data_IF_971206391538
#
_entry.id   IF_971206391538
#
_cell.length_a   1.000
_cell.length_b   1.000
_cell.length_c   1.000
_cell.angle_alpha   90.00
_cell.angle_beta   90.00
_cell.angle_gamma   90.00
#
_symmetry.space_group_name_H-M   'P 1'
#
loop_
_entity.id
_entity.type
_entity.pdbx_description
1 polymer ?
#
# COMPACT_ATOMS: atom_id res chain seq x y z
N UNK A 1 48.52 -73.89 -23.41
CA UNK A 1 47.69 -72.76 -24.17
C UNK A 1 46.34 -72.88 -23.48
N UNK A 2 46.08 -71.75 -22.88
CA UNK A 2 45.05 -70.98 -22.55
C UNK A 2 43.30 -71.73 -22.94
N UNK A 3 42.91 -72.09 -21.96
CA UNK A 3 41.32 -72.43 -22.09
C UNK A 3 40.66 -71.27 -21.72
N UNK A 4 39.78 -71.29 -22.71
CA UNK A 4 38.75 -69.93 -22.76
C UNK A 4 37.32 -70.33 -21.60
N UNK A 5 36.94 -69.43 -20.25
CA UNK A 5 36.54 -69.20 -19.10
C UNK A 5 35.24 -68.85 -19.83
N UNK A 6 34.03 -69.03 -20.47
CA UNK A 6 32.54 -68.59 -20.03
C UNK A 6 32.45 -67.86 -19.26
N UNK A 7 31.84 -66.36 -19.53
CA UNK A 7 30.88 -65.67 -17.94
C UNK A 7 29.14 -65.86 -18.29
N UNK A 8 28.66 -65.79 -17.12
CA UNK A 8 27.26 -65.65 -17.04
C UNK A 8 26.63 -64.78 -17.17
N UNK A 9 25.04 -64.23 -18.15
CA UNK A 9 24.37 -63.43 -18.50
C UNK A 9 23.54 -62.97 -17.31
N UNK A 10 23.35 -61.79 -16.91
CA UNK A 10 22.89 -60.83 -16.10
C UNK A 10 21.72 -60.35 -16.53
N UNK A 11 21.32 -61.00 -16.98
CA UNK A 11 19.51 -60.55 -17.20
C UNK A 11 18.35 -61.33 -16.53
N UNK A 12 18.41 -61.27 -15.68
CA UNK A 12 16.86 -61.58 -15.02
C UNK A 12 16.80 -60.74 -13.60
N UNK A 13 17.44 -60.00 -12.90
CA UNK A 13 17.23 -59.65 -12.01
C UNK A 13 16.24 -58.75 -11.01
N UNK A 14 16.15 -57.54 -12.62
CA UNK A 14 15.59 -56.53 -12.63
C UNK A 14 13.76 -56.22 -12.67
N UNK A 15 13.06 -57.50 -12.99
CA UNK A 15 11.91 -57.52 -13.28
C UNK A 15 10.88 -57.66 -12.28
N UNK A 16 11.30 -57.96 -10.93
CA UNK A 16 10.37 -58.27 -9.64
C UNK A 16 10.46 -57.52 -8.77
N UNK A 17 11.11 -55.92 -8.32
CA UNK A 17 10.95 -55.15 -7.72
C UNK A 17 10.39 -54.18 -7.96
N UNK A 18 9.39 -53.79 -9.38
CA UNK A 18 8.38 -53.24 -9.62
C UNK A 18 6.82 -53.42 -9.24
N UNK A 19 6.65 -54.34 -8.32
CA UNK A 19 4.91 -54.68 -8.45
C UNK A 19 4.96 -54.55 -6.94
N UNK A 20 5.62 -53.75 -6.16
CA UNK A 20 5.16 -53.45 -4.82
C UNK A 20 5.48 -52.73 -3.80
N UNK A 21 6.41 -51.24 -4.91
CA UNK A 21 5.98 -49.96 -4.75
C UNK A 21 4.71 -49.36 -4.85
N UNK A 22 3.71 -49.81 -5.66
CA UNK A 22 2.94 -48.60 -6.06
C UNK A 22 0.91 -48.79 -5.50
N UNK A 23 1.06 -50.11 -4.10
CA UNK A 23 -0.06 -49.66 -3.58
C UNK A 23 0.55 -49.06 -1.82
N UNK A 24 1.73 -48.77 -1.44
CA UNK A 24 2.22 -47.94 -0.41
C UNK A 24 1.93 -46.14 -0.83
N UNK A 25 2.14 -45.81 -2.13
CA UNK A 25 1.98 -44.67 -1.94
C UNK A 25 0.66 -44.23 -2.14
N UNK A 26 -0.49 -44.65 -2.68
CA UNK A 26 -1.65 -44.72 -2.75
C UNK A 26 -2.19 -44.38 -1.45
N UNK A 27 -2.13 -45.21 -0.15
CA UNK A 27 -2.33 -45.23 0.87
C UNK A 27 -1.49 -44.11 1.71
N UNK A 28 -0.59 -43.48 1.30
CA UNK A 28 -0.02 -42.26 2.45
C UNK A 28 -0.49 -41.10 1.21
N UNK A 29 -1.36 -41.22 0.34
CA UNK A 29 -2.06 -39.63 -0.03
C UNK A 29 -3.73 -39.76 0.06
N UNK A 30 -4.37 -40.58 0.54
CA UNK A 30 -5.76 -40.43 1.19
C UNK A 30 -5.51 -40.17 2.74
N UNK A 31 -4.79 -40.22 3.63
CA UNK A 31 -4.05 -39.62 4.97
C UNK A 31 -3.60 -38.42 4.85
N UNK A 32 -3.64 -38.00 4.14
CA UNK A 32 -3.21 -36.14 4.07
C UNK A 32 -4.24 -35.22 3.82
N UNK A 33 -5.74 -35.74 3.91
CA UNK A 33 -6.65 -35.12 4.14
C UNK A 33 -7.42 -34.95 5.25
N UNK A 34 -6.47 -34.69 6.33
CA UNK A 34 -7.21 -34.62 7.70
C UNK A 34 -6.83 -32.98 7.63
N UNK A 35 -8.12 -32.62 8.23
CA UNK A 35 -8.60 -30.99 8.72
C UNK A 35 -6.43 -30.30 9.13
N UNK A 36 -6.29 -29.48 8.65
CA UNK A 36 -4.93 -28.45 8.37
C UNK A 36 -5.77 -27.27 8.76
N UNK A 37 -7.04 -27.41 9.59
CA UNK A 37 -6.85 -25.86 10.23
C UNK A 37 -5.89 -25.57 11.93
N UNK A 38 -5.06 -25.48 10.74
CA UNK A 38 -3.49 -24.95 11.41
C UNK A 38 -4.21 -23.77 12.04
N UNK A 39 -3.78 -23.83 13.09
CA UNK A 39 -3.99 -22.60 14.25
C UNK A 39 -3.68 -21.48 14.26
N UNK A 40 -4.21 -20.48 13.27
CA UNK A 40 -3.93 -19.01 13.37
C UNK A 40 -3.95 -18.70 14.30
N UNK A 41 -2.71 -18.11 14.92
CA UNK A 41 -2.99 -17.39 16.52
C UNK A 41 -3.97 -16.16 15.75
N UNK A 42 -5.08 -16.65 16.79
CA UNK A 42 -6.16 -15.87 16.84
C UNK A 42 -5.48 -13.86 17.35
N UNK A 43 -5.69 -13.14 16.55
CA UNK A 43 -5.77 -12.25 16.79
C UNK A 43 -5.70 -11.68 18.33
N UNK A 44 -4.65 -11.88 19.07
CA UNK A 44 -5.19 -11.74 20.77
C UNK A 44 -6.46 -10.47 21.34
N UNK A 45 -6.98 -11.40 21.93
CA UNK A 45 -8.18 -10.52 22.67
C UNK A 45 -8.76 -9.63 22.06
N UNK A 46 -9.83 -10.18 20.78
CA UNK A 46 -10.96 -9.53 20.16
C UNK A 46 -11.78 -10.31 21.25
N UNK A 47 -13.09 -10.05 22.20
CA UNK A 47 -13.64 -10.68 22.74
C UNK A 47 -14.63 -11.40 21.53
N UNK A 48 -14.90 -12.52 22.13
CA UNK A 48 -15.28 -13.53 20.96
C UNK A 48 -16.81 -12.92 20.25
N UNK A 49 -16.77 -12.43 19.41
CA UNK A 49 -17.78 -11.80 18.85
C UNK A 49 -19.11 -12.43 18.87
N UNK A 50 -20.16 -11.86 19.87
CA UNK A 50 -21.47 -12.34 19.49
C UNK A 50 -21.22 -11.82 18.05
N UNK A 51 -22.21 -13.10 17.05
CA UNK A 51 -22.30 -13.33 16.14
C UNK A 51 -23.36 -11.99 15.59
N UNK A 52 -22.58 -11.01 15.29
CA UNK A 52 -23.44 -9.59 14.85
C UNK A 52 -23.88 -10.25 13.68
N UNK A 53 -25.77 -9.81 13.79
CA UNK A 53 -26.86 -9.79 13.05
C UNK A 53 -27.32 -8.39 12.37
N UNK A 54 -28.43 -8.70 11.61
CA UNK A 54 -28.89 -7.80 11.40
C UNK A 54 -28.44 -6.33 10.52
N UNK A 55 -28.75 -5.27 11.17
CA UNK A 55 -28.12 -3.35 11.37
C UNK A 55 -27.03 -3.91 11.54
N UNK A 56 -26.35 -4.07 13.18
CA UNK A 56 -25.05 -4.32 13.36
C UNK A 56 -23.84 -4.78 12.49
N UNK A 57 -24.49 -5.66 12.00
CA UNK A 57 -23.52 -6.76 10.49
C UNK A 57 -23.23 -5.84 9.56
N UNK A 58 -23.95 -4.97 9.09
CA UNK A 58 -24.22 -4.16 7.85
C UNK A 58 -23.09 -2.98 7.69
N UNK A 59 -23.68 -2.09 9.31
CA UNK A 59 -22.90 -1.11 10.45
C UNK A 59 -21.35 -1.45 10.00
N UNK A 60 -21.04 -2.83 10.91
CA UNK A 60 -19.68 -3.56 10.55
C UNK A 60 -19.00 -3.34 9.53
N UNK A 61 -20.01 -4.19 8.06
CA UNK A 61 -19.41 -4.11 7.13
C UNK A 61 -19.13 -2.86 6.30
N UNK A 62 -19.94 -2.37 6.49
CA UNK A 62 -19.66 -0.25 5.65
C UNK A 62 -18.60 0.19 6.55
N UNK A 63 -18.55 0.03 7.63
CA UNK A 63 -16.90 0.72 8.49
C UNK A 63 -16.01 -0.26 8.23
N UNK A 64 -15.73 -1.11 7.67
CA UNK A 64 -14.60 -2.61 6.94
C UNK A 64 -14.57 -1.87 5.74
N UNK A 65 -15.08 -1.97 4.42
CA UNK A 65 -15.08 -1.39 3.26
C UNK A 65 -14.84 -0.18 2.77
N UNK A 66 -15.22 0.69 3.91
CA UNK A 66 -14.52 1.69 3.90
C UNK A 66 -13.10 1.99 4.38
N UNK A 67 -12.85 1.01 5.73
CA UNK A 67 -11.61 1.01 5.84
C UNK A 67 -10.41 0.60 5.14
N UNK A 68 -10.51 -0.46 4.32
CA UNK A 68 -10.13 -1.55 3.57
C UNK A 68 -9.98 -0.98 2.06
N UNK A 69 -10.55 0.43 1.69
CA UNK A 69 -10.28 1.39 0.88
C UNK A 69 -11.07 0.79 -0.53
N UNK A 70 -12.12 -0.12 -0.10
CA UNK A 70 -12.47 -0.74 -1.43
C UNK A 70 -12.96 -0.08 -2.99
N UNK A 71 -13.32 1.63 -2.53
CA UNK A 71 -13.93 2.32 -2.96
C UNK A 71 -12.91 2.67 -4.36
N UNK A 72 -11.52 2.64 -3.32
CA UNK A 72 -10.69 3.80 -4.52
C UNK A 72 -10.06 2.92 -5.90
N UNK A 73 -10.40 1.33 -5.81
CA UNK A 73 -10.13 0.86 -6.68
C UNK A 73 -11.30 -0.03 -7.60
N UNK A 74 -12.64 0.36 -6.59
CA UNK A 74 -13.68 0.03 -7.47
C UNK A 74 -14.86 0.95 -7.59
N UNK A 75 -14.42 2.15 -7.66
CA UNK A 75 -15.11 3.23 -8.17
C UNK A 75 -14.21 3.88 -9.10
N UNK A 76 -14.76 4.02 -10.53
CA UNK A 76 -14.02 4.98 -11.40
C UNK A 76 -14.47 6.29 -11.18
N UNK A 77 -13.76 7.49 -11.23
CA UNK A 77 -13.97 8.89 -11.34
C UNK A 77 -15.56 9.20 -11.48
N UNK A 78 -16.09 9.02 -12.77
CA UNK A 78 -17.31 9.09 -13.03
C UNK A 78 -18.27 8.34 -13.44
N UNK A 79 -17.66 6.60 -12.41
CA UNK A 79 -18.51 5.70 -12.36
C UNK A 79 -19.59 5.89 -11.24
N UNK A 80 -20.31 4.81 -11.13
CA UNK A 80 -21.18 4.23 -9.89
C UNK A 80 -20.24 3.39 -8.83
N UNK A 81 -20.32 4.02 -7.48
CA UNK A 81 -19.53 3.41 -6.86
C UNK A 81 -20.12 2.14 -6.81
N UNK A 82 -18.90 1.51 -6.41
CA UNK A 82 -18.03 -0.20 -6.51
C UNK A 82 -18.10 -0.81 -7.80
N UNK A 83 -17.92 0.27 -8.99
CA UNK A 83 -18.87 -0.49 -10.46
C UNK A 83 -17.32 -0.76 -11.29
N UNK A 84 -16.15 -0.58 -10.86
CA UNK A 84 -15.02 -0.97 -11.13
C UNK A 84 -14.64 0.43 -12.36
N UNK A 85 -13.82 -0.36 -12.74
CA UNK A 85 -13.15 0.47 -14.56
C UNK A 85 -11.70 1.42 -13.89
N UNK A 86 -11.35 1.34 -12.67
CA UNK A 86 -10.65 2.37 -12.25
C UNK A 86 -8.81 1.63 -13.00
N UNK A 87 -8.18 2.46 -13.55
CA UNK A 87 -7.01 1.96 -14.33
C UNK A 87 -5.78 1.92 -13.44
N UNK A 88 -4.93 1.15 -12.95
CA UNK A 88 -4.36 0.84 -12.28
C UNK A 88 -2.55 0.62 -13.17
N UNK A 89 -1.61 1.38 -13.51
CA UNK A 89 -0.55 1.46 -14.14
C UNK A 89 0.43 0.79 -13.49
N UNK A 90 1.42 0.11 -14.24
CA UNK A 90 2.71 -0.92 -13.64
C UNK A 90 3.15 -1.46 -14.69
N UNK A 91 4.66 -1.95 -13.98
CA UNK A 91 5.21 -2.34 -14.48
C UNK A 91 5.35 -3.58 -15.79
N UNK A 92 3.87 -4.36 -15.04
CA UNK A 92 3.61 -4.71 -15.83
C UNK A 92 2.39 -5.05 -16.76
N UNK A 93 2.14 -3.93 -17.09
CA UNK A 93 0.68 -3.28 -18.00
C UNK A 93 -0.19 -2.83 -17.08
N UNK A 94 -1.33 -2.55 -17.37
CA UNK A 94 -2.60 -1.79 -16.54
C UNK A 94 -3.44 -3.01 -16.19
N UNK A 95 -4.20 -2.75 -15.14
CA UNK A 95 -4.95 -3.48 -14.13
C UNK A 95 -6.34 -2.67 -14.12
N UNK A 96 -6.95 -3.40 -14.34
CA UNK A 96 -8.79 -2.61 -14.37
C UNK A 96 -9.49 -2.98 -12.56
N UNK A 97 -9.66 -2.19 -11.84
CA UNK A 97 -10.39 -2.74 -10.89
C UNK A 97 -11.82 -3.21 -11.15
N UNK A 98 -12.71 -3.93 -10.70
CA UNK A 98 -13.90 -4.79 -10.58
C UNK A 98 -15.06 -4.14 -10.72
N UNK A 99 -16.29 -4.89 -10.52
CA UNK A 99 -17.14 -4.13 -10.09
C UNK A 99 -17.99 -5.22 -9.44
N UNK A 100 -17.60 -4.75 -8.22
CA UNK A 100 -17.88 -5.66 -6.51
C UNK A 100 -19.44 -5.01 -6.09
N UNK A 101 -20.55 -4.66 -7.12
CA UNK A 101 -22.03 -4.62 -6.50
C UNK A 101 -22.63 -5.95 -6.66
N UNK A 102 -23.58 -6.30 -6.25
CA UNK A 102 -24.09 -7.30 -6.09
C UNK A 102 -25.39 -7.05 -7.57
N UNK A 103 -24.81 -6.73 -8.73
CA UNK A 103 -25.26 -7.54 -9.76
C UNK A 103 -24.95 -8.50 -10.04
N UNK A 104 -25.94 -9.28 -10.28
CA UNK A 104 -25.71 -11.02 -10.81
C UNK A 104 -24.88 -11.24 -11.77
N UNK A 105 -24.84 -10.17 -12.78
CA UNK A 105 -23.85 -10.50 -14.27
C UNK A 105 -22.63 -10.03 -14.65
N UNK A 106 -22.38 -9.08 -14.17
CA UNK A 106 -21.10 -8.27 -13.73
C UNK A 106 -20.55 -7.99 -12.71
N UNK A 107 -21.28 -7.99 -11.21
CA UNK A 107 -20.65 -7.65 -10.04
C UNK A 107 -20.51 -8.92 -9.39
N UNK A 108 -20.89 -9.30 -8.12
CA UNK A 108 -20.88 -10.62 -7.09
C UNK A 108 -21.94 -10.78 -6.35
N UNK A 109 -23.13 -10.98 -7.54
CA UNK A 109 -24.49 -11.63 -7.29
C UNK A 109 -24.85 -12.34 -6.84
N UNK A 110 -23.82 -13.75 -7.89
CA UNK A 110 -23.75 -14.84 -7.45
C UNK A 110 -23.29 -15.36 -6.44
N UNK A 111 -22.08 -14.59 -5.95
CA UNK A 111 -21.30 -14.91 -5.54
C UNK A 111 -21.71 -15.49 -4.14
N UNK A 112 -20.70 -17.02 -3.31
CA UNK A 112 -21.28 -16.57 -1.69
C UNK A 112 -20.37 -16.02 -1.03
N UNK A 113 -20.75 -16.19 0.46
CA UNK A 113 -19.46 -15.32 0.96
C UNK A 113 -18.76 -16.55 1.33
N UNK A 114 -18.09 -17.54 1.64
CA UNK A 114 -17.30 -18.23 1.05
C UNK A 114 -16.61 -18.23 -0.08
N UNK A 115 -17.31 -17.85 -1.67
CA UNK A 115 -16.40 -17.50 -3.01
C UNK A 115 -16.05 -15.87 -2.55
N UNK A 116 -16.53 -15.26 -1.48
CA UNK A 116 -15.97 -13.89 -1.23
C UNK A 116 -14.47 -14.22 0.03
N UNK A 117 -14.77 -14.79 0.69
CA UNK A 117 -13.87 -15.00 1.50
C UNK A 117 -12.00 -15.42 0.96
N UNK A 118 -12.44 -16.33 0.05
CA UNK A 118 -11.46 -17.33 -0.70
C UNK A 118 -11.07 -15.94 -1.60
N UNK A 119 -11.81 -15.61 -2.23
CA UNK A 119 -11.01 -14.06 -3.43
C UNK A 119 -10.34 -13.34 -2.54
N UNK A 120 -10.73 -12.64 -0.98
CA UNK A 120 -9.86 -11.56 -0.43
C UNK A 120 -8.67 -12.46 0.30
N UNK A 121 -8.50 -13.97 0.81
CA UNK A 121 -7.80 -14.50 1.64
C UNK A 121 -6.66 -15.28 0.17
N UNK A 122 -7.40 -15.89 -0.06
CA UNK A 122 -6.35 -16.80 -1.07
C UNK A 122 -6.28 -16.35 -2.90
N UNK A 123 -6.90 -15.03 -3.05
CA UNK A 123 -6.59 -14.73 -4.60
C UNK A 123 -7.33 -15.58 -5.68
N UNK A 124 -8.89 -15.90 -4.98
CA UNK A 124 -9.42 -17.02 -6.23
C UNK A 124 -10.66 -16.84 -5.77
N UNK A 125 -11.54 -16.14 -6.56
CA UNK A 125 -12.88 -16.14 -7.28
C UNK A 125 -13.27 -17.35 -7.68
N UNK A 126 -14.94 -17.68 -8.30
CA UNK A 126 -15.32 -18.83 -8.42
C UNK A 126 -14.75 -18.63 -10.41
N UNK A 127 -14.18 -18.35 -10.94
CA UNK A 127 -14.01 -18.15 -12.23
C UNK A 127 -12.66 -18.64 -12.76
N UNK A 128 -11.73 -17.80 -11.60
CA UNK A 128 -9.98 -17.27 -11.83
C UNK A 128 -9.40 -16.83 -11.14
N UNK A 129 -8.36 -16.97 -10.46
CA UNK A 129 -7.36 -16.61 -9.92
C UNK A 129 -7.30 -14.98 -10.18
N UNK A 130 -7.07 -14.49 -9.00
CA UNK A 130 -6.76 -12.93 -8.78
C UNK A 130 -5.25 -12.74 -9.04
N UNK A 131 -4.86 -11.35 -9.46
CA UNK A 131 -3.75 -10.71 -9.89
C UNK A 131 -3.64 -9.85 -8.24
N UNK A 132 -2.07 -10.31 -7.84
CA UNK A 132 -1.97 -9.69 -6.71
C UNK A 132 -2.11 -8.03 -6.54
N UNK A 133 -2.39 -7.33 -7.28
CA UNK A 133 -3.22 -5.95 -7.38
C UNK A 133 -4.15 -5.98 -7.12
N UNK A 134 -5.20 -6.68 -6.81
CA UNK A 134 -6.16 -6.93 -5.72
C UNK A 134 -5.15 -7.41 -4.65
N UNK A 135 -4.81 -6.93 -3.53
CA UNK A 135 -4.38 -6.98 -2.46
C UNK A 135 -4.14 -8.25 -1.49
N UNK A 136 -5.18 -9.33 -2.06
CA UNK A 136 -5.60 -10.50 -1.29
C UNK A 136 -4.32 -11.14 -0.45
N UNK A 137 -2.93 -10.88 -0.65
CA UNK A 137 -2.06 -11.29 0.04
C UNK A 137 -1.74 -10.56 1.56
N UNK A 138 -2.47 -8.94 1.57
CA UNK A 138 -2.50 -8.38 2.48
C UNK A 138 -3.96 -8.69 3.13
N UNK A 139 -4.93 -8.73 2.50
CA UNK A 139 -6.34 -8.89 3.09
C UNK A 139 -6.29 -10.76 3.76
N UNK A 140 -5.26 -11.30 3.52
CA UNK A 140 -5.31 -12.79 4.03
C UNK A 140 -5.18 -13.04 5.86
N UNK A 141 -4.50 -11.44 6.04
CA UNK A 141 -4.66 -11.29 7.56
C UNK A 141 -6.48 -10.69 8.40
N UNK A 142 -7.78 -10.42 7.75
CA UNK A 142 -8.29 -10.50 7.86
C UNK A 142 -9.62 -11.83 8.66
N UNK A 143 -9.95 -11.38 9.50
CA UNK A 143 -10.80 -12.17 9.55
C UNK A 143 -11.91 -12.73 9.25
N UNK A 144 -12.57 -13.94 9.29
CA UNK A 144 -13.67 -14.42 8.79
C UNK A 144 -15.13 -13.63 9.02
N UNK A 145 -15.02 -13.45 10.28
CA UNK A 145 -16.23 -11.90 10.90
C UNK A 145 -16.49 -10.80 9.97
N UNK A 146 -15.47 -10.68 9.78
CA UNK A 146 -14.78 -9.19 9.54
C UNK A 146 -15.22 -9.27 8.13
N UNK A 147 -15.27 -10.27 6.93
CA UNK A 147 -14.75 -10.61 5.41
C UNK A 147 -16.72 -10.72 5.10
N UNK A 148 -17.36 -11.61 6.40
CA UNK A 148 -18.47 -11.92 6.16
C UNK A 148 -19.47 -10.73 6.19
N UNK A 149 -19.43 -9.83 7.39
CA UNK A 149 -19.84 -8.51 7.02
C UNK A 149 -19.53 -7.26 5.80
N UNK A 150 -18.20 -7.37 5.75
CA UNK A 150 -18.20 -6.33 4.21
C UNK A 150 -18.85 -7.24 3.13
N UNK A 151 -19.55 -8.90 3.12
CA UNK A 151 -19.94 -9.31 2.08
C UNK A 151 -21.69 -8.75 2.50
N UNK A 152 -21.78 -9.14 3.44
CA UNK A 152 -23.29 -8.29 3.74
C UNK A 152 -23.62 -6.99 3.63
N UNK A 153 -22.80 -5.84 3.89
CA UNK A 153 -23.17 -4.72 3.68
C UNK A 153 -22.97 -4.68 1.84
N UNK A 154 -21.75 -4.93 1.28
CA UNK A 154 -21.98 -5.12 -0.31
C UNK A 154 -22.87 -5.74 -1.19
N UNK A 155 -23.73 -6.85 -0.49
CA UNK A 155 -24.72 -7.15 -1.08
C UNK A 155 -26.19 -6.91 -0.85
N UNK A 156 -26.42 -6.35 0.49
CA UNK A 156 -27.72 -6.09 0.89
C UNK A 156 -27.60 -4.47 0.70
N UNK A 157 -26.29 -3.99 1.09
CA UNK A 157 -26.71 -1.91 0.67
C UNK A 157 -26.53 -1.69 -0.70
N UNK A 158 -25.14 -2.03 -1.10
CA UNK A 158 -24.99 -1.44 -2.16
C UNK A 158 -26.11 -1.85 -3.09
N UNK A 159 -26.17 -0.73 -4.52
CA UNK A 159 -27.28 -0.65 -5.28
C UNK A 159 -26.20 -1.29 -6.66
N UNK A 160 -26.95 -2.79 -6.92
CA UNK A 160 -26.47 -3.24 -8.24
C UNK A 160 -26.55 -2.38 -9.25
N UNK A 161 -25.49 -2.54 -10.11
CA UNK A 161 -24.94 -1.74 -11.29
C UNK A 161 -24.39 -2.39 -12.30
N UNK A 162 -24.99 -2.57 -13.70
CA UNK A 162 -24.84 -3.43 -14.81
C UNK A 162 -23.58 -3.15 -15.20
N UNK A 163 -22.48 -3.37 -15.04
CA UNK A 163 -21.16 -2.76 -15.98
C UNK A 163 -20.76 -3.42 -15.71
N UNK A 164 -19.99 -3.60 -16.77
CA UNK A 164 -19.20 -5.23 -17.24
C UNK A 164 -17.55 -4.85 -16.99
N UNK A 165 -17.09 -5.65 -16.70
CA UNK A 165 -15.64 -5.89 -16.41
C UNK A 165 -14.66 -5.23 -17.57
N UNK A 166 -13.67 -4.65 -17.20
CA UNK A 166 -12.92 -4.46 -18.13
C UNK A 166 -11.39 -5.48 -17.63
N UNK A 167 -10.91 -5.80 -19.52
CA UNK A 167 -10.25 -7.06 -19.08
C UNK A 167 -8.98 -6.14 -19.08
N UNK A 168 -7.82 -6.64 -18.39
CA UNK A 168 -6.47 -6.44 -17.93
C UNK A 168 -5.68 -5.97 -19.27
N UNK A 169 -4.69 -5.13 -19.57
CA UNK A 169 -3.97 -5.20 -20.42
C UNK A 169 -2.58 -5.47 -19.86
N UNK A 170 -1.81 -6.66 -19.65
CA UNK A 170 -0.96 -7.19 -19.69
C UNK A 170 -0.02 -7.45 -20.56
N UNK A 171 1.06 -7.91 -20.44
CA UNK A 171 2.26 -7.78 -21.38
C UNK A 171 2.39 -9.52 -20.83
N UNK A 172 2.92 -10.39 -22.48
CA UNK A 172 3.12 -11.05 -21.56
C UNK A 172 4.45 -11.38 -21.03
N UNK A 173 4.70 -11.82 -20.29
CA UNK A 173 3.97 -13.68 -19.69
C UNK A 173 3.12 -13.17 -18.61
N UNK A 174 2.91 -11.93 -18.13
CA UNK A 174 2.17 -11.72 -16.90
C UNK A 174 0.52 -11.90 -17.45
N UNK A 175 0.34 -12.14 -18.49
CA UNK A 175 -1.52 -11.99 -19.10
C UNK A 175 -1.11 -13.79 -18.81
N UNK A 176 -0.45 -14.62 -18.29
CA UNK A 176 -0.85 -16.23 -18.13
C UNK A 176 -1.17 -16.62 -16.70
N UNK A 177 -3.01 -16.34 -16.49
CA UNK A 177 -3.22 -16.28 -15.32
C UNK A 177 -3.28 -17.13 -14.42
N UNK A 178 -2.83 -18.48 -15.15
CA UNK A 178 -2.30 -19.54 -14.21
C UNK A 178 -1.24 -19.56 -13.93
N UNK A 179 -0.80 -19.26 -13.80
CA UNK A 179 0.72 -18.65 -13.24
C UNK A 179 0.54 -18.14 -11.72
N UNK A 180 -0.56 -17.94 -11.27
CA UNK A 180 -0.74 -17.28 -10.57
C UNK A 180 -0.88 -18.43 -9.35
N UNK A 181 -1.21 -19.55 -9.87
CA UNK A 181 -1.74 -20.71 -8.60
C UNK A 181 -0.19 -20.91 -8.34
N UNK A 182 1.25 -20.86 -9.14
CA UNK A 182 2.67 -21.07 -9.26
C UNK A 182 2.88 -19.83 -8.07
N UNK A 183 2.56 -18.64 -8.50
CA UNK A 183 3.17 -17.43 -7.48
C UNK A 183 2.69 -17.43 -6.13
N UNK A 184 1.11 -18.06 -5.86
CA UNK A 184 0.64 -18.24 -4.45
C UNK A 184 1.60 -18.84 -3.82
N UNK A 185 1.94 -20.40 -4.19
CA UNK A 185 2.32 -21.10 -3.35
C UNK A 185 3.70 -20.95 -2.95
N UNK A 186 4.72 -19.74 -3.39
CA UNK A 186 5.44 -19.37 -3.48
C UNK A 186 5.66 -17.88 -2.23
N UNK A 187 4.50 -17.20 -2.79
CA UNK A 187 4.96 -15.98 -2.48
C UNK A 187 3.55 -15.83 -1.15
N UNK A 188 2.27 -16.42 -1.19
CA UNK A 188 1.45 -15.97 -0.55
C UNK A 188 1.49 -16.36 1.08
N UNK A 189 1.42 -15.58 1.89
CA UNK A 189 2.03 -15.93 3.29
C UNK A 189 0.83 -15.63 4.54
N UNK A 190 0.57 -16.39 5.47
CA UNK A 190 -0.28 -16.16 6.65
C UNK A 190 -0.22 -14.90 6.88
N UNK A 191 1.04 -14.29 7.02
CA UNK A 191 1.07 -12.98 7.85
C UNK A 191 1.87 -12.05 6.70
N UNK A 192 2.13 -10.73 7.16
CA UNK A 192 2.96 -9.88 6.66
C UNK A 192 3.66 -9.68 7.43
N UNK A 193 5.30 -9.48 7.02
CA UNK A 193 6.17 -9.13 8.62
C UNK A 193 6.20 -7.88 9.18
N UNK A 194 6.10 -7.45 10.66
CA UNK A 194 6.21 -5.95 10.99
C UNK A 194 7.49 -5.40 11.16
N UNK A 195 6.98 -3.41 10.97
CA UNK A 195 8.21 -2.83 10.72
C UNK A 195 8.27 -2.22 11.77
N UNK A 196 7.30 -2.60 12.88
CA UNK A 196 7.73 -2.26 14.46
C UNK A 196 7.58 -3.05 15.57
N UNK A 197 7.66 -2.23 16.48
CA UNK A 197 7.62 -3.96 17.90
C UNK A 197 6.45 -3.30 18.73
N UNK A 198 5.43 -3.98 18.89
CA UNK A 198 4.62 -3.92 20.30
C UNK A 198 4.01 -5.44 20.20
N UNK A 199 3.08 -5.32 21.67
CA UNK A 199 2.13 -6.21 22.08
C UNK A 199 1.14 -6.07 22.45
N UNK A 200 0.97 -4.52 22.73
CA UNK A 200 -0.27 -4.28 23.10
C UNK A 200 -1.77 -4.61 22.30
N UNK A 201 -2.71 -4.38 23.06
CA UNK A 201 -3.84 -4.37 22.53
C UNK A 201 -3.97 -3.53 21.23
N UNK A 202 -3.40 -2.32 21.35
CA UNK A 202 -3.61 -1.04 20.53
C UNK A 202 -3.02 -1.45 19.77
N UNK A 203 -1.46 -1.86 19.53
CA UNK A 203 -0.64 -2.03 18.37
C UNK A 203 -0.97 -3.26 17.58
N UNK A 204 -1.89 -4.36 18.39
CA UNK A 204 -2.13 -5.34 17.17
C UNK A 204 -3.32 -5.19 16.86
N UNK A 205 -4.28 -4.15 17.01
CA UNK A 205 -4.99 -3.61 16.11
C UNK A 205 -4.78 -2.61 15.23
N UNK A 206 -3.67 -1.95 15.35
CA UNK A 206 -2.89 -1.01 14.59
C UNK A 206 -2.54 -2.02 13.67
N UNK A 207 -2.02 -3.22 14.10
CA UNK A 207 -1.28 -4.11 13.23
C UNK A 207 -2.12 -4.59 11.67
N UNK A 208 -3.53 -5.00 12.76
CA UNK A 208 -4.76 -5.30 11.99
C UNK A 208 -5.31 -4.32 10.74
N UNK A 209 -5.52 -3.01 10.89
CA UNK A 209 -5.49 -1.75 10.63
C UNK A 209 -4.69 -1.73 9.14
N UNK A 210 -3.29 -1.30 9.36
CA UNK A 210 -2.00 -0.93 8.78
C UNK A 210 -2.38 -2.26 7.65
N UNK A 211 -1.58 -3.49 7.87
CA UNK A 211 -1.53 -4.82 7.31
C UNK A 211 -2.62 -5.35 6.78
N UNK A 212 -3.92 -5.72 6.99
CA UNK A 212 -4.70 -6.47 6.48
C UNK A 212 -5.61 -5.33 5.81
N UNK A 213 -5.87 -4.53 6.54
CA UNK A 213 -7.37 -3.69 5.87
C UNK A 213 -7.16 -2.90 4.99
N UNK A 214 -5.82 -1.60 5.42
CA UNK A 214 -5.46 -0.99 4.70
C UNK A 214 -4.30 -1.03 3.87
N UNK A 215 -3.47 -2.87 4.50
CA UNK A 215 -3.06 -2.97 3.05
C UNK A 215 -1.73 -1.62 2.79
N UNK A 216 -0.82 -0.92 3.75
CA UNK A 216 -0.31 -0.28 3.28
C UNK A 216 1.02 -0.64 3.04
N UNK A 217 1.63 -1.69 3.17
CA UNK A 217 2.92 -2.72 2.93
C UNK A 217 2.88 -2.35 1.18
N UNK A 218 1.74 -2.83 0.26
CA UNK A 218 1.45 -3.40 -0.81
C UNK A 218 2.08 -1.35 -1.69
N UNK A 219 2.25 -0.39 -1.13
CA UNK A 219 2.67 1.05 -1.57
C UNK A 219 4.19 1.03 -0.31
N UNK A 220 4.41 0.78 0.90
CA UNK A 220 4.91 1.13 1.67
C UNK A 220 6.63 0.25 1.47
N UNK A 221 6.22 -0.77 0.98
CA UNK A 221 7.44 -2.08 0.83
C UNK A 221 7.76 -2.04 -0.11
N UNK A 222 9.72 -2.19 -0.42
CA UNK A 222 10.12 -2.53 -2.10
C UNK A 222 9.25 -4.16 -2.67
N UNK A 223 9.12 -4.00 -3.57
CA UNK A 223 8.82 -5.33 -4.43
C UNK A 223 10.31 -5.95 -4.82
N UNK A 224 9.88 -7.46 -4.60
CA UNK A 224 11.13 -8.47 -5.09
C UNK A 224 10.78 -8.62 -6.53
N UNK A 225 11.94 -9.39 -7.40
CA UNK A 225 11.67 -9.68 -8.71
C UNK A 225 10.40 -10.16 -9.28
N UNK A 226 9.77 -11.49 -8.69
CA UNK A 226 8.36 -11.23 -8.97
C UNK A 226 7.10 -10.55 -8.49
N UNK A 227 7.31 -9.18 -8.08
CA UNK A 227 6.46 -8.42 -8.17
C UNK A 227 6.11 -8.49 -6.48
N UNK A 228 6.20 -9.72 -5.91
CA UNK A 228 5.81 -9.63 -4.27
C UNK A 228 6.60 -8.86 -3.67
N UNK A 229 5.97 -8.53 -2.64
CA UNK A 229 6.45 -7.62 -1.03
C UNK A 229 7.76 -7.91 -0.80
N UNK A 230 8.68 -7.34 -0.71
CA UNK A 230 10.37 -7.72 0.06
C UNK A 230 9.84 -7.53 1.43
N UNK A 231 9.44 -8.98 2.20
CA UNK A 231 9.64 -9.39 3.52
C UNK A 231 10.42 -8.76 4.42
N UNK A 232 11.93 -8.53 4.20
CA UNK A 232 12.89 -8.13 4.58
C UNK A 232 12.83 -6.33 5.19
N UNK A 233 11.99 -5.51 4.25
CA UNK A 233 11.97 -4.17 4.13
C UNK A 233 10.48 -3.74 4.88
N UNK A 234 9.85 -4.73 5.40
CA UNK A 234 8.50 -3.57 5.43
C UNK A 234 8.47 -2.22 6.11
N UNK A 235 7.16 -1.78 5.08
CA UNK A 235 7.54 -0.20 5.65
C UNK A 235 8.13 0.62 5.14
N UNK A 236 9.62 -0.04 4.53
CA UNK A 236 10.58 0.94 3.91
C UNK A 236 10.59 1.81 2.69
N UNK A 237 9.44 2.19 2.24
CA UNK A 237 9.57 3.26 0.93
C UNK A 237 9.38 1.73 -0.35
N UNK A 238 9.30 2.04 -0.90
CA UNK A 238 9.15 1.92 -2.53
C UNK A 238 8.41 3.02 -3.51
N UNK A 239 9.13 2.89 -4.88
CA UNK A 239 8.94 3.33 -6.09
C UNK A 239 7.55 2.53 -6.57
N UNK A 240 6.61 4.08 -6.63
CA UNK A 240 5.14 3.81 -7.67
C UNK A 240 5.26 4.34 -8.50
N UNK A 241 5.61 4.00 -9.49
CA UNK A 241 6.01 4.67 -11.06
C UNK A 241 6.86 6.20 -10.64
N UNK A 242 5.81 7.39 -11.17
CA UNK A 242 6.90 8.66 -10.84
C UNK A 242 6.72 9.31 -9.67
N UNK A 243 5.97 8.40 -8.53
CA UNK A 243 6.01 9.04 -7.25
C UNK A 243 6.60 7.99 -6.57
N UNK A 244 7.17 8.23 -5.24
CA UNK A 244 8.07 7.47 -4.45
C UNK A 244 7.15 7.51 -2.89
N UNK A 245 6.49 6.18 -2.35
CA UNK A 245 6.02 5.98 -1.26
C UNK A 245 7.06 6.16 -0.24
N UNK A 246 6.46 7.07 0.89
CA UNK A 246 8.36 7.21 1.65
C UNK A 246 8.26 6.30 2.90
N UNK A 247 9.00 6.03 3.13
CA UNK A 247 9.60 5.03 4.39
C UNK A 247 8.78 5.42 5.81
N UNK A 248 7.37 5.01 6.01
CA UNK A 248 6.60 5.01 6.88
C UNK A 248 7.09 3.79 8.02
N UNK A 249 8.10 3.25 8.38
CA UNK A 249 8.94 2.54 9.87
C UNK A 249 9.01 3.61 10.76
N UNK A 250 8.63 2.92 12.30
CA UNK A 250 9.26 3.90 13.08
C UNK A 250 10.47 4.95 13.30
N UNK A 251 11.59 4.97 12.29
CA UNK A 251 12.48 5.22 11.82
C UNK A 251 12.69 6.21 11.31
N UNK A 252 11.62 5.66 10.14
CA UNK A 252 11.43 7.06 8.99
C UNK A 252 10.74 8.25 9.44
N UNK A 253 9.38 7.70 10.50
CA UNK A 253 8.45 8.74 10.62
C UNK A 253 9.18 9.96 11.83
N UNK A 254 9.83 9.56 12.60
CA UNK A 254 10.67 9.89 13.54
C UNK A 254 11.78 11.27 13.21
N UNK A 255 12.19 10.24 11.95
CA UNK A 255 13.57 11.74 11.29
C UNK A 255 12.77 12.39 10.23
N UNK A 256 11.25 12.57 10.19
CA UNK A 256 10.44 13.54 9.60
C UNK A 256 9.91 14.39 10.75
N UNK A 257 9.55 14.07 11.68
CA UNK A 257 9.47 14.51 13.08
C UNK A 257 7.50 14.27 13.19
N UNK A 258 7.57 12.89 12.88
CA UNK A 258 5.76 12.42 13.15
C UNK A 258 5.90 11.99 14.36
N UNK A 259 4.59 12.77 15.17
CA UNK A 259 4.14 12.00 16.55
C UNK A 259 2.69 11.38 16.24
N UNK A 260 2.56 10.71 17.28
CA UNK A 260 1.50 9.92 17.15
C UNK A 260 -0.11 10.80 17.26
N UNK A 261 0.21 11.71 17.90
CA UNK A 261 -0.70 12.55 17.33
C UNK A 261 -1.04 13.34 16.06
N UNK A 262 -0.07 13.74 15.39
CA UNK A 262 0.03 14.04 14.12
C UNK A 262 -0.31 13.06 13.49
N UNK A 263 -0.49 11.90 13.83
CA UNK A 263 -0.66 10.92 12.39
C UNK A 263 -1.85 10.24 12.96
N UNK A 264 -2.43 11.04 13.98
CA UNK A 264 -3.83 10.73 14.20
C UNK A 264 -4.50 11.01 13.14
N UNK A 265 -4.25 12.35 13.37
CA UNK A 265 -4.71 14.09 12.76
C UNK A 265 -4.60 13.98 11.26
N UNK A 266 -3.00 13.15 10.67
CA UNK A 266 -3.32 12.92 9.31
C UNK A 266 -4.13 11.55 8.42
N UNK A 267 -4.25 10.72 9.60
CA UNK A 267 -4.77 9.76 8.54
C UNK A 267 -7.11 10.14 9.56
N UNK A 268 -6.89 11.06 9.99
CA UNK A 268 -8.40 11.35 10.78
C UNK A 268 -8.88 12.59 9.69
N UNK A 269 -7.89 13.45 8.94
CA UNK A 269 -8.02 14.87 8.56
C UNK A 269 -7.93 14.87 7.02
N UNK A 270 -6.23 14.19 6.97
CA UNK A 270 -5.53 14.08 5.60
C UNK A 270 -4.31 15.39 5.48
N UNK A 271 -4.33 16.25 7.32
CA UNK A 271 -3.34 17.49 6.98
C UNK A 271 -2.87 17.49 8.36
N UNK A 272 -1.90 17.32 8.66
CA UNK A 272 -0.97 17.61 10.03
C UNK A 272 0.08 18.20 9.74
N UNK A 273 1.06 19.28 10.93
CA UNK A 273 2.12 20.03 10.66
C UNK A 273 3.45 19.32 9.91
N UNK A 274 3.14 18.29 9.22
CA UNK A 274 3.97 17.76 8.47
C UNK A 274 4.12 17.87 6.85
N UNK A 275 2.34 18.18 7.16
CA UNK A 275 1.56 18.22 5.69
C UNK A 275 0.24 17.36 5.60
N UNK A 276 0.51 17.53 4.20
CA UNK A 276 -1.05 16.80 3.61
C UNK A 276 -0.98 15.31 3.14
N UNK A 277 -1.81 15.03 2.75
CA UNK A 277 -2.30 13.54 2.35
C UNK A 277 -2.38 13.87 0.78
N UNK A 278 -1.68 13.92 -0.44
CA UNK A 278 -1.39 14.42 -1.80
C UNK A 278 -1.08 13.31 -2.35
N UNK A 279 -1.74 13.67 -3.91
CA UNK A 279 -1.45 12.20 -4.93
C UNK A 279 -1.96 11.23 -4.49
N UNK A 280 -1.17 9.78 -4.68
CA UNK A 280 -1.39 8.79 -4.31
C UNK A 280 -2.09 8.19 -3.00
N UNK A 281 -1.73 9.01 -1.74
CA UNK A 281 -2.08 9.20 -0.75
C UNK A 281 -3.70 9.76 -0.02
N UNK A 282 -3.70 10.87 -0.95
CA UNK A 282 -4.90 11.39 -0.99
C UNK A 282 -6.15 10.69 -0.89
N UNK A 283 -6.60 9.64 -1.89
CA UNK A 283 -7.68 8.96 -1.69
C UNK A 283 -7.66 8.31 -0.72
N UNK A 284 -6.66 7.01 -0.15
CA UNK A 284 -6.38 6.66 0.93
C UNK A 284 -7.24 7.48 2.51
N UNK A 285 -7.20 8.43 2.14
CA UNK A 285 -7.43 9.49 3.31
C UNK A 285 -8.89 9.50 2.86
N UNK A 286 -9.20 10.39 1.76
CA UNK A 286 -10.24 11.06 1.25
C UNK A 286 -11.55 9.59 0.87
N UNK A 287 -11.12 8.58 1.15
CA UNK A 287 -12.38 7.32 0.81
C UNK A 287 -12.12 6.43 2.15
N UNK A 288 -11.04 6.01 2.71
CA UNK A 288 -10.57 5.07 3.89
C UNK A 288 -10.63 5.89 4.76
N UNK A 289 -9.41 6.57 5.45
CA UNK A 289 -8.78 6.20 6.90
C UNK A 289 -9.31 7.48 7.95
N UNK A 290 -10.32 8.75 7.40
CA UNK A 290 -11.04 9.61 7.74
C UNK A 290 -12.32 8.90 8.44
N UNK A 291 -12.68 7.53 7.84
CA UNK A 291 -13.58 7.67 8.36
C UNK A 291 -13.49 6.44 9.50
N UNK A 292 -12.38 6.06 9.68
CA UNK A 292 -11.90 5.45 11.11
C UNK A 292 -12.41 6.12 12.64
N UNK A 293 -12.78 5.39 13.27
CA UNK A 293 -12.99 5.84 14.60
C UNK A 293 -11.61 6.21 15.56
N UNK A 294 -11.76 7.42 16.50
CA UNK A 294 -10.73 7.48 17.28
C UNK A 294 -10.21 6.78 17.58
N UNK A 295 -10.31 5.60 18.18
CA UNK A 295 -9.64 4.21 18.83
C UNK A 295 -8.70 3.48 17.98
N UNK A 296 -9.45 3.64 16.53
CA UNK A 296 -8.38 2.68 15.59
C UNK A 296 -7.45 3.48 14.69
N UNK A 297 -7.32 5.19 14.73
CA UNK A 297 -6.81 6.35 13.83
C UNK A 297 -5.61 5.98 15.48
N UNK A 298 -5.82 6.17 16.58
CA UNK A 298 -5.18 5.73 17.88
C UNK A 298 -4.15 4.44 17.52
N UNK A 299 -5.16 3.18 17.49
CA UNK A 299 -4.22 2.27 17.16
C UNK A 299 -3.24 1.81 16.10
N UNK A 300 -3.67 2.17 14.61
CA UNK A 300 -3.12 2.47 13.94
C UNK A 300 -1.48 3.86 13.71
N UNK A 301 -1.80 4.52 14.56
CA UNK A 301 -0.51 5.52 14.71
C UNK A 301 0.30 4.55 15.91
N UNK A 302 -0.12 3.91 16.88
CA UNK A 302 0.84 3.19 17.85
C UNK A 302 1.23 2.29 16.84
N UNK A 303 0.81 1.44 15.70
CA UNK A 303 1.07 0.41 15.28
C UNK A 303 2.47 0.67 14.42
N UNK A 304 2.10 1.94 13.48
CA UNK A 304 3.68 2.17 12.88
C UNK A 304 4.66 3.25 13.61
N UNK A 305 4.43 3.64 14.80
CA UNK A 305 5.42 3.98 15.77
C UNK A 305 5.90 2.97 16.32
N UNK A 306 5.48 1.85 16.67
CA UNK A 306 5.75 0.65 18.14
C UNK A 306 4.89 1.15 19.04
N UNK A 307 4.86 0.24 20.60
CA UNK A 307 4.41 0.42 21.54
C UNK A 307 5.67 1.31 22.58
N UNK A 308 6.49 1.14 22.13
CA UNK A 308 8.10 2.16 22.32
C UNK A 308 8.57 3.36 20.86
N UNK A 309 7.34 4.18 21.50
CA UNK A 309 7.86 5.13 19.79
C UNK A 309 8.96 5.98 19.81
N UNK A 310 9.41 5.63 18.88
CA UNK A 310 10.74 6.01 18.92
C UNK A 310 10.44 8.22 19.30
N UNK A 311 11.45 9.18 19.94
CA UNK A 311 11.47 10.39 20.20
C UNK A 311 11.25 11.15 18.26
N UNK A 312 10.34 11.98 18.19
CA UNK A 312 10.17 12.72 16.70
C UNK A 312 11.61 13.50 17.15
N UNK A 313 12.29 13.71 15.52
CA UNK A 313 13.40 14.25 15.72
C UNK A 313 13.39 15.64 15.11
N UNK A 314 13.88 16.85 15.84
CA UNK A 314 13.93 18.12 15.52
C UNK A 314 14.33 18.23 14.37
N UNK A 315 13.87 19.42 13.93
CA UNK A 315 14.28 20.03 12.38
C UNK A 315 16.05 20.52 12.83
N UNK A 316 16.83 20.41 11.97
CA UNK A 316 18.23 20.49 12.09
C UNK A 316 18.48 21.84 10.89
N UNK A 317 19.02 22.77 11.33
CA UNK A 317 19.42 23.83 10.58
C UNK A 317 20.32 23.12 9.72
N UNK A 318 20.74 23.66 8.11
CA UNK A 318 21.48 23.42 7.40
C UNK A 318 22.22 24.54 7.02
N UNK A 319 23.39 25.02 7.30
CA UNK A 319 24.36 26.38 6.73
C UNK A 319 24.39 26.36 5.43
N UNK A 320 24.57 27.15 5.06
CA UNK A 320 25.16 27.94 4.17
C UNK A 320 26.56 27.17 3.66
N UNK A 321 27.64 26.70 2.79
CA UNK A 321 28.63 26.58 2.75
C UNK A 321 28.97 27.96 1.87
N UNK A 322 30.64 27.99 1.68
CA UNK A 322 31.04 28.99 0.40
C UNK A 322 30.76 28.41 -0.78
N UNK A 323 30.27 26.90 -0.70
CA UNK A 323 30.21 26.29 -2.88
C UNK A 323 29.06 26.57 -2.85
N UNK A 324 28.45 26.45 -2.20
CA UNK A 324 26.54 26.58 -1.92
C UNK A 324 26.02 28.07 -1.82
N UNK A 325 26.32 29.12 -1.39
CA UNK A 325 26.60 30.13 -1.31
C UNK A 325 25.33 30.85 -2.57
N UNK A 326 25.51 31.03 -3.24
CA UNK A 326 25.26 31.19 -4.30
C UNK A 326 23.86 30.90 -4.53
N UNK A 327 23.62 29.73 -4.92
CA UNK A 327 22.74 28.90 -5.80
C UNK A 327 21.72 28.79 -4.44
N UNK A 328 21.77 28.72 -3.09
CA UNK A 328 20.60 28.81 -2.12
C UNK A 328 20.28 30.53 -1.84
N UNK A 329 21.03 31.38 -2.54
CA UNK A 329 20.69 32.84 -2.78
C UNK A 329 19.69 33.06 -3.50
N UNK A 330 20.12 32.19 -5.21
CA UNK A 330 19.13 32.00 -6.24
C UNK A 330 17.98 31.44 -6.21
N UNK A 331 17.85 30.15 -5.56
CA UNK A 331 17.02 29.78 -4.80
C UNK A 331 16.03 29.96 -3.61
N UNK A 332 16.72 31.15 -2.86
CA UNK A 332 15.83 31.93 -2.31
C UNK A 332 14.61 33.38 -2.84
N UNK A 333 15.37 33.32 -3.98
CA UNK A 333 14.76 34.48 -4.53
C UNK A 333 13.58 33.85 -5.41
N UNK A 334 13.93 32.32 -6.51
CA UNK A 334 13.25 31.93 -6.80
C UNK A 334 11.68 31.50 -5.54
N UNK A 335 12.04 31.11 -4.39
CA UNK A 335 10.95 30.95 -3.16
C UNK A 335 10.15 32.19 -2.69
N UNK A 336 10.85 33.65 -3.12
CA UNK A 336 9.96 34.38 -2.51
C UNK A 336 8.98 35.01 -3.77
N UNK A 337 9.53 34.89 -5.32
CA UNK A 337 9.11 34.97 -6.68
C UNK A 337 7.54 33.80 -6.51
N UNK A 338 7.72 33.09 -6.57
CA UNK A 338 6.57 31.90 -6.86
C UNK A 338 6.01 31.55 -6.09
N UNK A 339 6.71 31.26 -4.61
CA UNK A 339 5.84 30.02 -3.64
C UNK A 339 5.44 31.01 -2.45
N UNK A 340 6.58 31.68 -1.63
CA UNK A 340 5.89 32.88 -0.81
C UNK A 340 4.65 32.89 -0.35
N UNK A 341 4.14 33.60 -1.35
CA UNK A 341 2.50 34.31 -1.84
C UNK A 341 1.71 32.94 -1.07
N UNK A 342 1.69 31.59 -0.96
CA UNK A 342 0.73 30.82 -0.22
C UNK A 342 1.56 29.99 0.32
N UNK A 343 2.98 29.43 0.38
CA UNK A 343 3.54 29.04 1.84
C UNK A 343 3.98 29.88 2.71
N UNK A 344 4.22 31.06 2.66
CA UNK A 344 4.30 32.24 3.60
C UNK A 344 5.97 32.94 3.49
N UNK A 345 6.13 33.50 3.96
CA UNK A 345 7.86 34.14 3.77
C UNK A 345 8.81 32.90 3.77
N UNK A 346 8.82 32.69 4.96
CA UNK A 346 9.58 31.62 6.30
C UNK A 346 9.24 30.21 6.27
N UNK A 347 8.52 29.98 5.60
CA UNK A 347 7.66 28.49 4.87
C UNK A 347 6.86 28.42 6.25
N UNK A 348 6.07 29.38 6.96
CA UNK A 348 5.12 28.88 7.97
C UNK A 348 3.97 28.43 7.24
N UNK A 349 3.39 28.54 6.20
CA UNK A 349 2.38 27.81 5.52
C UNK A 349 1.00 29.01 5.73
N UNK A 350 -0.16 28.51 5.40
CA UNK A 350 -1.29 29.80 5.20
C UNK A 350 -2.54 28.27 5.78
N UNK A 351 -3.34 28.27 6.96
CA UNK A 351 -4.30 27.76 7.05
C UNK A 351 -5.10 27.72 5.83
N UNK A 352 -5.96 26.42 5.81
CA UNK A 352 -6.68 26.15 4.71
C UNK A 352 -6.14 26.52 3.37
N UNK A 353 -5.22 26.94 2.65
CA UNK A 353 -4.50 27.39 1.55
C UNK A 353 -3.91 26.51 1.25
N UNK A 354 -2.43 26.43 2.20
CA UNK A 354 -0.97 25.48 1.71
C UNK A 354 -0.55 25.01 2.71
N UNK A 355 -0.14 24.06 2.87
CA UNK A 355 0.76 23.45 3.73
C UNK A 355 2.27 24.18 4.24
N UNK A 356 2.29 23.99 5.64
CA UNK A 356 4.02 24.81 5.76
C UNK A 356 4.74 23.78 4.71
N UNK A 357 6.18 24.64 4.90
CA UNK A 357 7.13 23.77 4.29
C UNK A 357 8.46 23.78 5.17
N UNK A 358 8.33 24.41 6.13
CA UNK A 358 8.82 24.54 7.43
C UNK A 358 8.62 23.47 8.37
N UNK A 359 9.68 22.06 8.32
CA UNK A 359 9.57 20.60 8.83
C UNK A 359 8.59 20.25 7.91
N UNK A 360 8.23 20.28 7.16
CA UNK A 360 7.57 19.24 6.39
C UNK A 360 7.90 17.91 6.12
N UNK A 361 6.91 17.08 6.16
CA UNK A 361 7.85 15.64 6.06
C UNK A 361 8.60 14.72 4.08
N UNK A 362 7.71 16.00 3.32
CA UNK A 362 8.65 15.91 2.13
C UNK A 362 9.95 16.41 1.50
N UNK A 363 10.11 17.61 2.24
CA UNK A 363 11.03 18.71 1.99
C UNK A 363 12.32 17.87 3.17
N UNK A 364 11.61 17.74 4.11
CA UNK A 364 12.68 16.61 5.10
C UNK A 364 13.14 15.16 4.48
N UNK A 365 12.33 14.94 3.27
CA UNK A 365 12.76 13.42 2.66
C UNK A 365 14.45 13.19 2.45
N UNK A 366 15.27 12.54 2.86
CA UNK A 366 16.22 12.33 2.11
C UNK A 366 16.32 11.97 0.56
N UNK A 367 15.90 11.37 -0.04
CA UNK A 367 15.03 11.21 -1.19
C UNK A 367 14.56 12.66 -2.00
N UNK A 368 14.72 14.02 -2.31
CA UNK A 368 14.02 14.61 -2.97
C UNK A 368 13.22 14.66 -4.18
N UNK A 369 13.12 12.95 -4.70
CA UNK A 369 12.40 12.99 -5.87
C UNK A 369 10.66 13.06 -5.49
N UNK A 370 10.37 13.12 -4.62
CA UNK A 370 8.71 13.57 -4.23
C UNK A 370 8.55 14.80 -4.32
N UNK A 371 9.29 15.94 -3.74
CA UNK A 371 9.46 17.35 -3.55
C UNK A 371 9.55 17.91 -5.15
N UNK A 372 10.84 17.42 -5.95
CA UNK A 372 11.03 17.41 -7.16
C UNK A 372 9.75 16.60 -7.79
N UNK A 373 8.57 16.05 -7.76
CA UNK A 373 8.20 15.65 -8.74
C UNK A 373 6.53 16.45 -8.26
N UNK A 374 6.51 16.94 -7.19
CA UNK A 374 5.35 18.04 -6.65
C UNK A 374 5.28 18.81 -7.16
N UNK A 375 6.72 19.68 -7.28
CA UNK A 375 7.06 21.05 -8.27
C UNK A 375 6.71 21.11 -9.12
N UNK A 376 7.36 20.31 -10.40
CA UNK A 376 7.45 19.73 -11.65
C UNK A 376 5.74 19.45 -11.85
N UNK A 377 4.85 19.06 -11.70
CA UNK A 377 3.86 18.58 -11.87
C UNK A 377 2.84 19.24 -11.02
N UNK A 378 3.08 19.91 -9.85
CA UNK A 378 1.91 20.77 -9.38
C UNK A 378 1.19 19.61 -8.65
N UNK A 379 -0.39 20.29 -7.65
CA UNK A 379 -0.78 19.48 -7.30
C UNK A 379 -2.19 20.18 -7.14
N UNK A 380 -3.15 19.77 -7.20
CA UNK A 380 -4.61 19.85 -7.56
C UNK A 380 -5.33 20.30 -6.66
N UNK A 381 -6.03 20.82 -6.28
CA UNK A 381 -7.35 21.15 -5.17
C UNK A 381 -7.41 20.45 -4.62
N UNK A 382 -7.41 20.14 -2.68
CA UNK A 382 -8.13 19.30 -2.01
C UNK A 382 -8.78 19.45 -1.29
N UNK A 383 -9.93 18.75 -0.91
CA UNK A 383 -10.44 19.23 0.00
C UNK A 383 -10.61 18.26 1.32
N UNK A 384 -10.50 17.88 2.60
CA UNK A 384 -10.64 17.67 3.56
C UNK A 384 -11.82 17.87 4.40
N UNK A 385 -12.02 17.14 5.10
CA UNK A 385 -13.42 16.88 6.41
C UNK A 385 -13.33 18.31 7.13
N UNK A 386 -14.27 18.83 7.27
CA UNK A 386 -15.02 20.10 7.67
C UNK A 386 -14.99 21.17 6.63
N UNK A 387 -14.24 22.32 6.83
CA UNK A 387 -13.86 23.57 5.98
C UNK A 387 -12.66 23.20 5.55
N UNK A 388 -11.52 21.73 6.04
CA UNK A 388 -10.21 21.83 5.38
C UNK A 388 -10.04 21.73 4.30
N UNK A 389 -8.97 22.76 3.34
CA UNK A 389 -9.05 22.58 2.25
C UNK A 389 -7.49 22.80 1.46
N UNK A 390 -6.69 22.72 0.49
CA UNK A 390 -5.66 23.09 0.41
C UNK A 390 -6.38 23.51 -1.12
N UNK A 391 -5.60 24.40 -1.79
CA UNK A 391 -5.67 25.31 -3.03
C UNK A 391 -4.47 24.44 -3.92
N UNK A 392 -5.00 24.23 -5.38
CA UNK A 392 -4.10 24.05 -6.41
C UNK A 392 -2.75 24.52 -6.11
N UNK A 393 -1.51 24.23 -6.01
CA UNK A 393 -0.52 24.25 -6.37
C UNK A 393 0.13 23.81 -7.62
N UNK A 394 0.44 25.43 -8.69
CA UNK A 394 0.76 24.87 -9.99
C UNK A 394 1.84 24.24 -10.12
N UNK A 395 1.97 23.44 -11.14
CA UNK A 395 3.34 22.98 -11.61
C UNK A 395 4.45 24.16 -12.14
N UNK A 396 5.56 23.84 -11.61
CA UNK A 396 6.61 24.56 -12.49
C UNK A 396 7.87 24.20 -13.44
N UNK A 397 7.12 23.12 -14.50
CA UNK A 397 7.73 22.16 -15.23
C UNK A 397 8.33 23.35 -16.91
N UNK A 398 8.01 24.91 -16.77
CA UNK A 398 8.62 25.60 -17.48
C UNK A 398 9.98 25.98 -17.10
N UNK A 399 10.50 26.13 -15.49
CA UNK A 399 11.56 26.61 -14.80
C UNK A 399 12.55 25.76 -15.54
N UNK A 400 14.11 26.57 -15.65
CA UNK A 400 14.92 26.17 -15.95
C UNK A 400 15.32 24.44 -14.95
N UNK A 401 16.20 23.28 -15.42
CA UNK A 401 16.99 22.65 -14.25
C UNK A 401 17.48 23.27 -13.36
N UNK A 402 18.54 23.93 -13.70
CA UNK A 402 19.46 24.81 -12.77
C UNK A 402 18.68 25.81 -11.51
N UNK A 403 17.23 26.16 -12.49
CA UNK A 403 16.94 27.19 -10.84
C UNK A 403 15.88 26.60 -10.34
N UNK A 404 15.19 25.45 -11.05
CA UNK A 404 14.37 24.37 -9.63
C UNK A 404 15.35 23.41 -8.89
N UNK A 405 16.94 22.71 -9.24
CA UNK A 405 17.42 22.58 -8.73
C UNK A 405 17.78 23.50 -7.53
N UNK A 406 18.02 24.82 -8.02
CA UNK A 406 18.38 25.85 -6.88
C UNK A 406 17.11 25.87 -5.46
N UNK A 407 16.03 26.05 -6.35
CA UNK A 407 14.65 26.27 -5.12
C UNK A 407 14.69 25.01 -4.54
N UNK A 408 14.62 23.49 -5.12
CA UNK A 408 14.45 22.31 -4.39
C UNK A 408 15.85 22.48 -3.31
N UNK A 409 17.60 23.31 -3.47
CA UNK A 409 18.10 22.85 -2.68
C UNK A 409 17.89 24.49 -1.01
N UNK A 410 17.65 25.28 -2.02
CA UNK A 410 16.64 26.22 -0.80
C UNK A 410 15.76 25.70 0.19
N UNK A 411 14.65 24.92 -0.40
CA UNK A 411 13.72 24.38 0.51
C UNK A 411 14.17 23.33 1.04
N UNK A 412 14.79 22.34 0.89
CA UNK A 412 15.76 21.15 1.90
C UNK A 412 16.71 21.56 2.94
N UNK A 413 17.44 22.50 2.16
CA UNK A 413 18.63 22.98 3.69
C UNK A 413 17.56 24.11 4.73
N UNK A 414 16.85 25.13 4.21
CA UNK A 414 16.50 25.95 4.85
C UNK A 414 14.90 25.19 5.84
N UNK A 415 14.16 24.52 5.23
CA UNK A 415 12.93 24.01 5.67
C UNK A 415 13.16 21.95 6.02
N UNK A 416 13.60 21.77 5.37
CA UNK A 416 13.84 20.14 5.34
C UNK A 416 15.38 20.01 6.01
N UNK A 417 16.44 20.54 6.77
CA UNK A 417 17.76 19.98 7.28
C UNK A 417 18.11 19.02 6.40
N UNK A 418 17.64 19.02 5.04
CA UNK A 418 18.81 18.29 4.53
C UNK A 418 19.71 19.19 3.59
N UNK A 419 20.64 18.01 3.08
CA UNK A 419 21.81 19.15 2.06
C UNK A 419 21.59 19.13 0.88
N UNK A 420 22.28 20.79 0.40
CA UNK A 420 21.64 21.23 -0.80
C UNK A 420 22.67 20.19 -1.98
N UNK A 421 22.20 19.22 -2.47
CA UNK A 421 22.82 17.52 -3.20
C UNK A 421 21.85 18.06 -4.62
N UNK A 422 21.08 18.86 -5.01
CA UNK A 422 20.38 18.27 -6.24
C UNK A 422 20.89 18.93 -7.35
N UNK A 423 21.69 18.57 -8.41
CA UNK A 423 21.90 19.10 -9.63
C UNK A 423 20.75 19.19 -10.93
N UNK A 424 21.10 20.13 -11.72
CA UNK A 424 19.98 19.96 -13.16
C UNK A 424 19.90 18.91 -13.51
N UNK A 425 21.02 17.94 -13.33
CA UNK A 425 20.83 16.73 -14.07
C UNK A 425 19.54 15.38 -13.63
N UNK A 426 19.62 15.86 -12.09
CA UNK A 426 18.85 14.65 -11.77
C UNK A 426 17.30 15.80 -11.39
N UNK A 427 17.27 16.87 -11.95
CA UNK A 427 15.88 17.23 -11.92
C UNK A 427 15.56 16.90 -13.60
N UNK A 428 16.39 17.18 -14.61
CA UNK A 428 16.47 16.80 -16.20
C UNK A 428 15.57 15.31 -15.97
N UNK A 429 16.52 14.40 -15.07
CA UNK A 429 16.04 12.78 -15.09
C UNK A 429 14.21 12.74 -14.99
N UNK A 430 13.95 13.73 -14.24
CA UNK A 430 12.12 13.62 -13.82
C UNK A 430 11.32 14.24 -14.55
N UNK A 431 11.75 15.17 -15.50
CA UNK A 431 10.96 15.69 -16.61
C UNK A 431 10.31 14.96 -17.96
N UNK A 432 11.31 13.65 -18.00
CA UNK A 432 10.69 12.41 -18.68
C UNK A 432 9.81 12.04 -18.27
#
# INVERSE_FOLDING_TARGET
>A
MTMTMAQPNHRNLFRLARLAVLPLLAAATLAACGDRSADIPAAADQPSPTKLTGADLINRGRYLVRAADCAACHTAKDGAPFAGGVPLASPFGTFYGTNITPDKDHGIGKWSADAFYKALHDGVSPDKHLYPAMPYTSYRGLSRGDTDAMYAYLTQQVKPVAVANREHELRFPYNIRLAMAGWNLFFLKDALPDASVGNAAAWQRGRYLANALGHCAECHSPRGFAGQLDASKPLAGAALGRVVAPDITPAGLAARGWTQADLQTFFGVGIAPQGSAFGEMYPVVHLSTQYLNQADLGALATYLLGDKAPAPQPLKPVAATADNADQLKAGRASYLAVCAGCHGRDGEGKPHVAVPMLGNATVRNADAHNLLVAMLDGIEAQRFPGTEALQEMPGFAQMSDTELAALTNYLRTNFGGQPADITADKVMGLRQ
#
